data_IF_513798464106
#
_entry.id   IF_513798464106
#
_cell.length_a   1.000
_cell.length_b   1.000
_cell.length_c   1.000
_cell.angle_alpha   90.00
_cell.angle_beta   90.00
_cell.angle_gamma   90.00
#
_symmetry.space_group_name_H-M   'P 1'
#
loop_
_entity.id
_entity.type
_entity.pdbx_description
1 polymer ?
#
# COMPACT_ATOMS: atom_id res chain seq x y z
N UNK A 1 -3.54 2.01 2.38
CA UNK A 1 -2.65 1.65 1.33
C UNK A 1 -1.69 0.58 1.88
N UNK A 2 -0.92 0.31 1.22
CA UNK A 2 -0.18 -1.14 2.00
C UNK A 2 1.44 -0.72 1.43
N UNK A 3 2.64 -0.96 2.17
CA UNK A 3 3.96 -1.15 1.91
C UNK A 3 4.07 -2.67 1.26
N UNK A 4 4.53 -2.81 0.22
CA UNK A 4 5.55 -3.81 -0.29
C UNK A 4 6.72 -4.01 -0.29
N UNK A 5 7.49 -4.96 -0.26
CA UNK A 5 8.84 -5.89 -0.69
C UNK A 5 9.62 -4.92 -1.39
N UNK A 6 10.75 -4.34 -1.35
CA UNK A 6 11.41 -5.25 -0.31
C UNK A 6 11.18 -3.78 1.11
N UNK A 7 10.39 -2.93 1.05
CA UNK A 7 9.84 -1.99 1.87
C UNK A 7 8.95 -2.28 2.91
N UNK A 8 8.55 -3.43 2.90
CA UNK A 8 7.25 -3.59 4.03
C UNK A 8 8.26 -4.00 5.75
N UNK A 9 7.58 -2.95 6.68
CA UNK A 9 8.43 -3.10 8.01
C UNK A 9 7.46 -4.10 8.62
N UNK A 10 6.67 -4.65 8.61
CA UNK A 10 6.06 -5.97 9.13
C UNK A 10 5.82 -7.14 8.08
N UNK A 11 5.45 -8.16 8.80
CA UNK A 11 5.65 -9.80 7.84
C UNK A 11 4.08 -10.09 7.45
N UNK A 12 3.25 -9.40 7.88
CA UNK A 12 1.58 -9.71 7.99
C UNK A 12 0.69 -7.91 7.38
N UNK A 13 -0.38 -8.44 6.73
CA UNK A 13 -0.82 -7.68 5.97
C UNK A 13 -1.20 -6.43 6.94
N UNK A 14 -0.70 -5.03 6.45
CA UNK A 14 -0.72 -3.44 7.30
C UNK A 14 -1.33 -2.40 6.63
N UNK A 15 -2.89 -2.33 6.76
CA UNK A 15 -3.10 -1.51 6.25
C UNK A 15 -2.72 0.08 6.73
N UNK A 16 -2.37 1.28 6.38
CA UNK A 16 -2.05 2.01 6.36
C UNK A 16 -3.26 3.29 5.99
N UNK A 17 -3.87 3.96 7.03
CA UNK A 17 -4.94 5.55 6.82
C UNK A 17 -3.93 6.57 7.30
N UNK A 18 -4.20 7.66 6.26
CA UNK A 18 -3.62 8.54 6.77
C UNK A 18 -4.53 9.95 6.83
N UNK A 19 -4.35 10.54 8.10
CA UNK A 19 -4.87 11.88 8.17
C UNK A 19 -3.80 12.65 7.40
N UNK A 20 -4.54 13.37 6.14
CA UNK A 20 -3.70 14.55 5.67
C UNK A 20 -3.58 16.08 6.19
N UNK A 21 -2.72 16.81 6.09
CA UNK A 21 -1.17 16.45 4.95
C UNK A 21 -0.24 15.65 5.97
N UNK A 22 0.17 15.26 5.48
CA UNK A 22 2.21 14.61 6.52
C UNK A 22 2.42 15.85 7.19
N UNK A 23 2.68 15.60 8.92
CA UNK A 23 3.10 16.52 9.16
C UNK A 23 4.32 16.04 10.33
N UNK A 24 5.94 16.40 9.43
CA UNK A 24 6.12 17.39 8.55
C UNK A 24 5.80 16.64 7.47
N UNK A 25 5.78 17.68 6.43
CA UNK A 25 5.49 17.25 4.59
C UNK A 25 6.10 16.16 4.24
N UNK A 26 7.99 15.62 4.53
CA UNK A 26 8.76 14.84 4.30
C UNK A 26 8.54 13.96 5.00
N UNK A 27 7.68 13.28 5.57
CA UNK A 27 7.14 11.78 5.26
C UNK A 27 6.33 11.06 4.44
N UNK A 28 5.85 12.06 3.64
CA UNK A 28 5.35 11.42 2.14
C UNK A 28 6.47 10.83 1.88
N UNK A 29 7.23 10.82 2.08
CA UNK A 29 8.53 9.79 1.14
C UNK A 29 8.24 8.44 1.39
N UNK A 30 8.27 8.48 2.23
CA UNK A 30 7.91 6.66 2.94
C UNK A 30 6.53 5.88 2.25
N UNK A 31 5.48 6.48 1.60
CA UNK A 31 4.45 6.11 1.23
C UNK A 31 4.33 6.51 -0.45
N UNK A 32 5.66 6.63 -0.97
CA UNK A 32 5.81 6.69 -2.55
C UNK A 32 5.25 5.50 -3.27
N UNK A 33 5.00 4.99 -4.21
CA UNK A 33 5.26 4.22 -5.39
C UNK A 33 6.19 4.40 -6.06
N UNK A 34 7.04 3.06 -6.62
CA UNK A 34 8.18 2.97 -7.64
C UNK A 34 7.38 2.48 -8.43
N UNK A 35 6.25 1.79 -8.39
CA UNK A 35 5.84 1.28 -9.95
C UNK A 35 6.25 -0.35 -8.95
N UNK A 36 7.28 -0.69 -10.60
CA UNK A 36 7.77 -2.02 -10.57
C UNK A 36 8.59 -2.41 -9.57
N UNK A 37 9.46 -1.36 -9.54
CA UNK A 37 10.18 -1.80 -8.16
C UNK A 37 9.31 -1.91 -6.70
N UNK A 38 8.48 -1.70 -6.55
CA UNK A 38 7.72 -2.02 -5.23
C UNK A 38 7.25 -0.46 -4.35
N UNK A 39 7.69 -0.40 -3.49
CA UNK A 39 7.10 0.87 -2.40
C UNK A 39 5.73 0.58 -1.92
N UNK A 40 4.99 1.73 -2.26
CA UNK A 40 3.88 2.10 -1.63
C UNK A 40 2.35 1.92 -2.49
N UNK A 41 1.42 0.82 -2.30
CA UNK A 41 0.14 0.75 -3.55
C UNK A 41 -0.93 1.48 -2.26
N UNK A 42 -1.40 2.08 -3.48
CA UNK A 42 -2.98 2.89 -3.11
C UNK A 42 -4.01 1.44 -2.78
N UNK A 43 -4.63 1.51 -1.70
CA UNK A 43 -5.93 0.39 -1.59
C UNK A 43 -6.85 0.13 -2.77
N UNK A 44 -7.08 1.30 -3.09
CA UNK A 44 -8.02 0.97 -4.75
C UNK A 44 -6.80 0.42 -5.95
N UNK A 45 -6.23 0.59 -6.02
CA UNK A 45 -4.79 0.17 -6.85
C UNK A 45 -4.80 -1.48 -7.18
N UNK A 46 -4.76 -1.66 -5.73
CA UNK A 46 -4.60 -3.00 -5.34
C UNK A 46 -5.99 -3.65 -5.40
N UNK A 47 -7.06 -3.33 -5.30
CA UNK A 47 -8.48 -4.25 -5.06
C UNK A 47 -8.45 -4.15 -7.34
N UNK A 48 -7.82 -3.17 -7.88
CA UNK A 48 -7.93 -3.43 -9.10
C UNK A 48 -7.35 -4.76 -9.53
N UNK A 49 -6.59 -5.09 -8.69
CA UNK A 49 -5.93 -6.18 -9.12
C UNK A 49 -6.00 -7.52 -8.38
N UNK A 50 -6.49 -7.64 -7.87
CA UNK A 50 -6.83 -8.97 -6.78
C UNK A 50 -8.66 -9.13 -7.96
N UNK A 51 -8.60 -10.39 -8.13
CA UNK A 51 -9.90 -10.78 -7.95
C UNK A 51 -10.75 -11.25 -7.20
N UNK A 52 -11.98 -11.00 -6.93
CA UNK A 52 -12.73 -11.64 -5.64
C UNK A 52 -12.46 -12.97 -5.56
N UNK A 53 -12.51 -13.95 -4.66
CA UNK A 53 -12.78 -15.63 -4.33
C UNK A 53 -14.23 -15.60 -4.91
N UNK A 54 -14.56 -16.21 -5.75
CA UNK A 54 -16.12 -16.65 -6.52
C UNK A 54 -16.25 -17.87 -5.51
N UNK A 55 -16.85 -17.48 -4.45
CA UNK A 55 -17.61 -18.18 -3.35
C UNK A 55 -18.26 -19.61 -3.74
N UNK A 56 -18.55 -19.49 -4.95
CA UNK A 56 -19.98 -20.24 -5.37
C UNK A 56 -19.13 -21.61 -6.28
N UNK A 57 -18.00 -22.22 -6.22
CA UNK A 57 -17.19 -23.28 -6.88
C UNK A 57 -17.62 -24.75 -5.94
#
# INVERSE_FOLDING_TARGET
GFHQPPFNSVSHLHLHCFALPYIPRWKKIKYLSFGPLGGFIEADDLLKKIKPIDNNS
#
